data_IF_153143050142
#
_entry.id   IF_153143050142
#
_cell.length_a   1.000
_cell.length_b   1.000
_cell.length_c   1.000
_cell.angle_alpha   90.00
_cell.angle_beta   90.00
_cell.angle_gamma   90.00
#
_symmetry.space_group_name_H-M   'P 1'
#
loop_
_entity.id
_entity.type
_entity.pdbx_description
1 polymer ?
#
# COMPACT_ATOMS: atom_id res chain seq x y z
N UNK A 1 -50.61 -19.04 -36.61
CA UNK A 1 -50.01 -17.83 -36.57
C UNK A 1 -50.12 -17.03 -34.87
N UNK A 2 -49.74 -17.72 -33.62
CA UNK A 2 -50.21 -16.79 -32.84
C UNK A 2 -49.61 -17.06 -31.15
N UNK A 3 -49.86 -18.20 -30.77
CA UNK A 3 -49.18 -18.92 -29.53
C UNK A 3 -48.53 -19.60 -29.57
N UNK A 4 -47.56 -19.94 -30.73
CA UNK A 4 -46.64 -20.44 -31.17
C UNK A 4 -45.34 -19.50 -30.62
N UNK A 5 -45.10 -18.56 -29.82
CA UNK A 5 -44.13 -17.19 -29.62
C UNK A 5 -44.46 -17.06 -28.10
N UNK A 6 -44.52 -17.83 -27.01
CA UNK A 6 -44.14 -17.83 -25.81
C UNK A 6 -43.44 -19.40 -25.97
N UNK A 7 -42.68 -19.91 -26.74
CA UNK A 7 -41.00 -19.81 -26.55
C UNK A 7 -40.89 -19.13 -24.94
N UNK A 8 -40.99 -20.20 -24.27
CA UNK A 8 -39.51 -21.29 -24.03
C UNK A 8 -38.36 -19.56 -24.51
N UNK A 9 -37.93 -19.99 -23.26
CA UNK A 9 -37.14 -18.30 -23.03
C UNK A 9 -37.66 -17.21 -22.06
N UNK A 10 -38.43 -17.70 -20.88
CA UNK A 10 -38.13 -16.86 -20.11
C UNK A 10 -36.55 -17.13 -20.01
N UNK A 11 -35.72 -16.41 -20.41
CA UNK A 11 -34.15 -16.21 -20.21
C UNK A 11 -34.00 -15.84 -18.13
N UNK A 12 -34.38 -16.30 -17.77
CA UNK A 12 -33.80 -16.06 -16.29
C UNK A 12 -32.55 -15.83 -16.54
N UNK A 13 -32.39 -14.42 -16.86
CA UNK A 13 -31.01 -13.70 -16.77
C UNK A 13 -30.58 -14.10 -15.27
N UNK A 14 -29.39 -14.88 -15.28
CA UNK A 14 -28.56 -15.04 -14.54
C UNK A 14 -28.34 -13.51 -13.65
N UNK A 15 -28.47 -12.73 -12.99
CA UNK A 15 -28.07 -11.65 -12.61
C UNK A 15 -27.24 -12.22 -11.59
N UNK A 16 -25.72 -12.44 -12.32
CA UNK A 16 -24.99 -12.45 -11.62
C UNK A 16 -24.19 -11.15 -10.95
N UNK A 17 -25.07 -11.79 -9.73
CA UNK A 17 -25.11 -10.49 -8.45
C UNK A 17 -23.30 -10.96 -8.34
N UNK A 18 -22.63 -10.26 -8.83
CA UNK A 18 -20.57 -10.77 -8.37
C UNK A 18 -20.96 -9.86 -7.02
N UNK A 19 -20.71 -10.45 -6.26
CA UNK A 19 -20.45 -10.24 -4.47
C UNK A 19 -18.90 -9.42 -4.93
N UNK A 20 -18.93 -7.95 -4.81
CA UNK A 20 -17.69 -7.72 -4.76
C UNK A 20 -16.88 -8.43 -3.51
N UNK A 21 -15.51 -8.46 -4.68
CA UNK A 21 -14.40 -9.06 -3.99
C UNK A 21 -13.92 -8.64 -2.55
N UNK A 22 -13.34 -9.49 -1.88
CA UNK A 22 -13.15 -8.95 -0.33
C UNK A 22 -11.65 -7.51 -0.53
N UNK A 23 -11.20 -7.99 -1.80
CA UNK A 23 -10.52 -6.53 -2.11
C UNK A 23 -11.24 -5.23 -2.56
N UNK A 24 -12.16 -5.53 -3.34
CA UNK A 24 -13.17 -4.03 -3.48
C UNK A 24 -13.93 -4.00 -2.13
N UNK A 25 -14.60 -4.50 -1.28
CA UNK A 25 -15.14 -3.88 0.07
C UNK A 25 -14.25 -3.31 0.60
N UNK A 26 -12.87 -3.99 1.01
CA UNK A 26 -11.84 -3.35 1.95
C UNK A 26 -11.67 -2.26 1.48
N UNK A 27 -11.09 -1.71 0.18
CA UNK A 27 -10.91 -0.61 -0.55
C UNK A 27 -11.56 0.67 -0.78
N UNK A 28 -12.62 0.18 -0.29
CA UNK A 28 -13.86 0.93 -0.14
C UNK A 28 -13.70 2.09 0.98
N UNK A 29 -13.22 1.50 2.09
CA UNK A 29 -12.89 1.91 3.56
C UNK A 29 -11.79 2.81 3.48
N UNK A 30 -10.92 2.84 2.59
CA UNK A 30 -9.53 3.77 2.47
C UNK A 30 -9.31 4.57 1.87
N UNK A 31 -8.79 5.47 2.49
CA UNK A 31 -8.81 7.16 1.97
C UNK A 31 -8.60 7.23 0.35
N UNK A 32 -8.03 6.24 -0.39
CA UNK A 32 -7.53 6.35 -1.95
C UNK A 32 -8.35 4.62 -2.67
N UNK A 33 -9.40 4.52 -2.85
CA UNK A 33 -9.94 3.20 -3.61
C UNK A 33 -9.14 2.79 -4.58
N UNK A 34 -8.57 3.46 -5.57
CA UNK A 34 -8.30 2.83 -6.71
C UNK A 34 -6.61 2.59 -6.66
N UNK A 35 -5.66 3.34 -5.66
CA UNK A 35 -4.58 2.41 -5.40
C UNK A 35 -4.43 1.69 -4.51
N UNK A 36 -5.42 1.61 -3.61
CA UNK A 36 -5.53 0.27 -3.28
C UNK A 36 -6.24 -1.19 -3.85
N UNK A 37 -6.66 -0.38 -4.80
CA UNK A 37 -7.39 -1.93 -5.83
C UNK A 37 -6.03 -2.21 -6.38
N UNK A 38 -5.13 -1.19 -7.04
CA UNK A 38 -4.20 -1.51 -7.99
C UNK A 38 -3.31 -1.88 -7.12
N UNK A 39 -2.82 -1.93 -5.92
CA UNK A 39 -1.54 -2.30 -5.26
C UNK A 39 -1.97 -3.76 -5.01
N UNK A 40 -3.51 -4.43 -4.38
CA UNK A 40 -3.73 -5.64 -4.52
C UNK A 40 -4.00 -6.00 -5.41
N UNK A 41 -4.60 -5.67 -6.46
CA UNK A 41 -4.55 -6.79 -7.71
C UNK A 41 -3.25 -6.83 -8.73
N UNK A 42 -2.53 -6.41 -8.22
CA UNK A 42 -1.31 -6.69 -8.80
C UNK A 42 -0.25 -7.56 -7.94
N UNK A 43 -0.69 -8.29 -6.75
CA UNK A 43 -0.22 -9.14 -6.31
C UNK A 43 -1.37 -10.92 -6.11
N UNK A 44 -0.63 -11.40 -6.75
CA UNK A 44 -1.49 -12.98 -6.81
C UNK A 44 -2.34 -13.32 -5.38
N UNK A 45 -1.97 -12.94 -4.20
CA UNK A 45 -1.86 -13.38 -2.87
C UNK A 45 -3.52 -12.43 -2.67
N UNK A 46 -3.98 -11.83 -3.50
CA UNK A 46 -4.68 -10.88 -3.20
C UNK A 46 -6.62 -11.53 -3.45
N UNK A 47 -6.25 -12.46 -4.01
CA UNK A 47 -7.94 -13.27 -4.53
C UNK A 47 -7.54 -13.86 -3.55
N UNK A 48 -7.50 -14.38 -2.41
CA UNK A 48 -7.53 -15.41 -1.43
C UNK A 48 -7.69 -14.82 -0.47
N UNK A 49 -7.40 -13.43 -0.03
CA UNK A 49 -6.30 -13.19 1.01
C UNK A 49 -7.31 -12.58 2.26
N UNK A 50 -8.22 -12.84 3.22
CA UNK A 50 -8.67 -11.87 4.19
C UNK A 50 -8.09 -10.68 4.73
N UNK A 51 -8.65 -9.64 5.33
CA UNK A 51 -8.11 -8.62 5.74
C UNK A 51 -6.72 -8.38 6.31
N UNK A 52 -6.50 -9.57 6.81
CA UNK A 52 -4.72 -9.29 7.64
C UNK A 52 -3.84 -9.73 6.40
N UNK A 53 -4.53 -10.42 5.44
CA UNK A 53 -3.49 -11.10 4.60
C UNK A 53 -3.29 -9.88 3.75
N UNK A 54 -4.42 -9.01 3.30
CA UNK A 54 -4.44 -8.42 2.40
C UNK A 54 -3.89 -6.92 2.93
N UNK A 55 -3.42 -6.84 4.67
CA UNK A 55 -2.86 -5.56 5.08
C UNK A 55 -1.50 -6.12 4.87
N UNK A 56 -0.94 -7.34 4.88
CA UNK A 56 0.37 -8.01 4.83
C UNK A 56 0.65 -8.07 3.45
N UNK A 57 -0.11 -7.79 2.54
CA UNK A 57 0.36 -7.59 1.07
C UNK A 57 0.65 -6.34 1.18
N UNK A 58 0.10 -5.02 1.41
CA UNK A 58 -0.06 -4.22 1.49
C UNK A 58 1.47 -3.62 2.22
N UNK A 59 1.94 -4.17 3.53
CA UNK A 59 2.97 -4.01 3.89
C UNK A 59 4.65 -4.45 3.37
N UNK A 60 4.30 -5.64 2.48
CA UNK A 60 5.13 -6.22 1.42
C UNK A 60 5.27 -5.02 0.62
N UNK A 61 4.65 -4.09 -0.10
CA UNK A 61 4.29 -3.42 -0.94
C UNK A 61 5.40 -1.58 -0.26
N UNK A 62 4.94 -1.50 0.55
CA UNK A 62 5.71 -0.71 1.23
C UNK A 62 7.00 -0.72 1.20
N UNK A 63 7.28 -2.26 1.95
CA UNK A 63 8.89 -2.91 1.51
C UNK A 63 9.56 -2.59 0.64
N UNK A 64 8.81 -2.88 -0.52
CA UNK A 64 9.46 -2.69 -2.17
C UNK A 64 9.41 -1.66 -2.56
N UNK A 65 8.35 -0.73 -2.10
CA UNK A 65 8.55 1.02 -2.56
C UNK A 65 9.88 1.98 -1.55
N UNK A 66 10.20 0.97 -0.61
CA UNK A 66 11.43 1.54 0.39
C UNK A 66 12.64 1.25 -0.24
N UNK A 67 13.05 -0.43 -0.45
CA UNK A 67 14.01 -0.63 -0.99
C UNK A 67 14.14 0.02 -2.30
N UNK A 68 13.14 0.35 -3.10
CA UNK A 68 13.17 0.92 -4.02
C UNK A 68 13.79 2.23 -4.17
N UNK A 69 13.23 2.83 -3.10
CA UNK A 69 13.73 4.47 -2.95
C UNK A 69 15.20 4.80 -2.15
N UNK A 70 15.63 3.47 -1.11
CA UNK A 70 16.86 3.49 -0.87
C UNK A 70 17.60 3.62 -2.18
N UNK A 71 17.48 2.66 -3.46
CA UNK A 71 18.30 2.60 -3.95
C UNK A 71 18.36 3.93 -5.08
N UNK A 72 17.10 4.65 -5.15
CA UNK A 72 17.61 5.85 -5.54
C UNK A 72 18.27 7.01 -4.95
N UNK A 73 18.27 7.15 -3.44
CA UNK A 73 18.72 7.77 -2.76
C UNK A 73 20.22 7.34 -2.61
N UNK A 74 20.74 5.94 -2.60
CA UNK A 74 21.96 5.63 -3.16
C UNK A 74 22.87 5.78 -4.36
N UNK A 75 21.83 6.38 -5.69
CA UNK A 75 22.57 6.62 -7.02
C UNK A 75 22.64 8.16 -6.95
N UNK A 76 21.58 8.55 -6.37
CA UNK A 76 22.01 10.11 -6.10
C UNK A 76 23.16 10.70 -5.46
N UNK A 77 23.45 9.82 -4.11
CA UNK A 77 24.75 10.48 -3.15
C UNK A 77 25.80 10.49 -3.82
N UNK A 78 25.90 9.48 -4.95
CA UNK A 78 27.05 9.07 -5.74
C UNK A 78 27.04 10.64 -7.09
N UNK A 79 26.11 10.79 -7.43
CA UNK A 79 25.92 11.89 -8.13
C UNK A 79 25.83 13.33 -8.00
N UNK A 80 25.01 13.62 -6.65
CA UNK A 80 24.40 14.90 -6.58
C UNK A 80 25.23 15.50 -4.88
N UNK A 81 27.19 15.53 -5.26
CA UNK A 81 27.47 15.99 -3.92
C UNK A 81 26.22 16.93 -3.25
N UNK A 82 25.76 18.14 -3.95
CA UNK A 82 25.35 19.17 -3.39
C UNK A 82 24.18 18.71 -2.34
N UNK A 83 23.52 17.53 -2.28
CA UNK A 83 22.68 17.26 -2.00
C UNK A 83 22.71 16.14 -0.44
N UNK A 84 24.56 15.55 -0.57
CA UNK A 84 24.79 14.75 0.22
C UNK A 84 24.05 14.44 1.84
N UNK A 85 24.22 15.84 2.19
CA UNK A 85 23.30 15.81 3.82
C UNK A 85 22.18 15.31 3.98
N UNK A 86 21.19 16.05 2.95
CA UNK A 86 19.89 15.50 3.05
C UNK A 86 19.10 14.18 2.55
N UNK A 87 20.15 13.67 1.60
CA UNK A 87 20.70 11.91 1.04
C UNK A 87 20.57 11.19 1.95
N UNK A 88 22.16 11.34 3.14
CA UNK A 88 22.22 10.86 4.32
C UNK A 88 21.25 10.25 5.08
N UNK A 89 20.20 11.36 5.14
CA UNK A 89 19.45 11.50 6.60
C UNK A 89 17.95 10.35 5.80
N UNK A 90 17.80 10.90 4.38
CA UNK A 90 16.48 9.92 4.06
C UNK A 90 17.23 8.44 3.80
N UNK A 91 18.71 8.24 3.21
CA UNK A 91 19.06 6.99 3.61
C UNK A 91 18.64 6.29 5.22
N UNK A 92 19.08 7.28 5.99
CA UNK A 92 19.40 6.46 7.52
C UNK A 92 17.47 6.00 7.43
N UNK A 93 16.60 7.07 6.95
CA UNK A 93 15.01 7.16 7.58
C UNK A 93 15.02 5.88 6.62
N UNK A 94 14.73 5.54 5.71
CA UNK A 94 14.28 4.66 4.89
C UNK A 94 15.12 3.07 5.30
N UNK A 95 16.17 3.12 5.72
CA UNK A 95 16.76 1.93 6.52
C UNK A 95 15.71 1.41 7.50
N UNK A 96 15.66 2.79 8.59
CA UNK A 96 14.56 2.49 9.70
C UNK A 96 13.36 1.88 9.13
N UNK A 97 12.45 2.47 7.96
CA UNK A 97 11.58 1.53 7.07
C UNK A 97 11.63 0.27 7.13
N UNK A 98 12.94 -0.13 6.48
CA UNK A 98 13.11 -1.95 6.57
C UNK A 98 13.69 -2.47 7.50
N UNK A 99 14.15 -1.80 8.37
CA UNK A 99 14.87 -3.17 9.41
C UNK A 99 13.74 -2.87 11.02
N UNK A 100 13.17 -1.31 11.30
CA UNK A 100 12.11 -1.72 12.16
C UNK A 100 10.61 -1.04 11.86
N UNK A 101 10.26 -0.52 10.55
CA UNK A 101 8.68 -0.15 10.48
C UNK A 101 7.84 -1.27 9.97
N UNK A 102 8.95 -1.74 9.20
CA UNK A 102 8.27 -3.09 7.97
C UNK A 102 7.84 -4.55 9.12
N UNK A 103 9.04 -4.46 9.87
CA UNK A 103 9.21 -5.96 10.74
C UNK A 103 8.37 -5.98 11.78
N UNK A 104 8.07 -4.60 12.54
CA UNK A 104 7.36 -4.52 13.10
C UNK A 104 5.83 -4.79 12.78
N UNK A 105 5.78 -4.10 11.70
CA UNK A 105 4.15 -4.48 10.92
C UNK A 105 3.55 -5.67 10.86
N UNK A 106 4.77 -6.31 9.93
CA UNK A 106 4.61 -7.76 9.80
C UNK A 106 4.43 -9.08 10.95
N UNK A 107 5.28 -8.70 11.81
CA UNK A 107 5.07 -9.18 12.73
C UNK A 107 3.40 -9.33 13.93
N UNK A 108 3.43 -7.67 13.95
CA UNK A 108 2.50 -7.31 15.18
C UNK A 108 0.98 -7.91 14.14
N UNK A 109 0.63 -7.48 12.95
CA UNK A 109 -0.24 -8.14 12.18
C UNK A 109 -0.46 -9.42 12.56
N UNK A 110 0.61 -10.48 12.27
CA UNK A 110 1.02 -11.90 12.00
C UNK A 110 0.44 -12.43 13.06
N UNK A 111 0.60 -11.85 14.48
CA UNK A 111 0.36 -11.99 15.89
C UNK A 111 -0.64 -11.80 16.49
N UNK A 112 -1.94 -11.17 15.38
CA UNK A 112 -3.14 -10.33 15.96
C UNK A 112 -3.46 -9.16 17.10
N UNK A 113 -1.97 -8.45 16.97
CA UNK A 113 -1.85 -7.42 17.84
C UNK A 113 -1.55 -5.94 16.60
N UNK A 114 -2.35 -5.78 16.29
CA UNK A 114 -2.28 -5.11 15.05
C UNK A 114 -2.52 -3.71 14.99
N UNK A 115 -2.76 -3.48 16.28
CA UNK A 115 -2.13 -1.91 16.91
C UNK A 115 -0.85 -1.09 16.61
N UNK A 116 0.12 -2.08 16.84
CA UNK A 116 2.11 -2.51 16.85
C UNK A 116 2.22 -2.44 15.14
N UNK A 117 1.27 -3.16 14.62
CA UNK A 117 0.95 -2.50 12.89
C UNK A 117 0.49 -1.36 12.56
N UNK A 118 -0.19 -0.96 12.69
CA UNK A 118 -0.66 0.37 12.35
C UNK A 118 0.62 1.63 12.72
N UNK A 119 1.04 1.17 14.20
CA UNK A 119 2.16 1.99 14.14
C UNK A 119 3.56 2.12 13.31
N UNK A 120 4.02 0.83 13.18
CA UNK A 120 5.22 0.71 12.12
C UNK A 120 4.52 1.12 10.61
N UNK A 121 3.49 1.14 10.34
CA UNK A 121 2.74 1.50 8.32
C UNK A 121 2.57 3.05 9.27
N UNK A 122 2.57 3.74 10.04
CA UNK A 122 2.76 5.13 10.28
C UNK A 122 3.93 5.74 10.08
N UNK A 123 4.66 4.77 10.27
CA UNK A 123 6.22 5.49 11.11
C UNK A 123 6.96 5.31 9.54
N UNK A 124 6.40 4.57 8.66
CA UNK A 124 7.03 4.43 7.56
C UNK A 124 6.17 5.72 6.60
N UNK A 125 5.32 6.00 6.46
CA UNK A 125 4.74 7.50 5.82
C UNK A 125 5.29 8.70 6.64
N UNK A 126 5.79 8.54 8.01
CA UNK A 126 6.36 10.09 8.54
C UNK A 126 7.90 9.69 8.31
N UNK A 127 8.69 8.79 8.56
CA UNK A 127 9.92 8.47 7.64
C UNK A 127 10.35 9.31 6.21
N UNK A 128 9.05 8.88 5.29
CA UNK A 128 9.11 9.32 4.19
C UNK A 128 8.69 10.62 3.85
N UNK A 129 7.89 11.37 4.78
CA UNK A 129 7.47 12.91 4.92
C UNK A 129 8.88 13.62 5.27
N UNK A 130 9.67 13.70 6.41
CA UNK A 130 10.73 13.74 7.01
C UNK A 130 11.58 13.97 6.12
N UNK A 131 11.85 12.74 5.06
CA UNK A 131 13.33 13.04 4.20
C UNK A 131 12.70 13.71 2.63
N UNK A 132 11.63 13.78 2.22
CA UNK A 132 11.24 14.95 1.77
C UNK A 132 11.49 16.30 2.15
N UNK A 133 10.88 16.46 3.47
CA UNK A 133 11.43 18.26 4.00
C UNK A 133 12.79 18.35 4.05
N UNK A 134 13.30 17.62 3.81
CA UNK A 134 15.43 17.56 4.40
C UNK A 134 15.81 18.03 2.70
N UNK A 135 14.62 18.16 1.77
CA UNK A 135 15.53 19.22 0.60
C UNK A 135 14.79 20.73 -0.27
N UNK A 136 14.25 21.45 1.44
CA UNK A 136 13.87 22.64 0.78
C UNK A 136 12.46 23.13 -0.29
N UNK A 137 11.99 22.22 -0.78
CA UNK A 137 11.28 22.19 -1.84
C UNK A 137 11.56 21.57 -3.59
N UNK A 138 13.20 21.13 -2.87
CA UNK A 138 13.70 20.72 -4.72
C UNK A 138 14.00 19.46 -4.41
N UNK A 139 13.50 18.51 -3.89
CA UNK A 139 13.23 17.14 -3.58
C UNK A 139 13.75 16.07 -5.03
N UNK A 140 14.60 15.42 -5.31
CA UNK A 140 14.78 14.81 -6.26
C UNK A 140 13.70 13.26 -6.40
N UNK A 141 13.06 13.40 -4.74
CA UNK A 141 12.88 12.20 -4.13
C UNK A 141 11.21 12.08 -4.02
N UNK A 142 10.84 13.51 -4.63
CA UNK A 142 8.73 13.88 -4.26
C UNK A 142 8.08 12.95 -4.86
N UNK A 143 7.98 11.86 -6.05
CA UNK A 143 7.60 11.56 -6.55
C UNK A 143 7.35 9.73 -5.22
N UNK A 144 8.78 9.38 -5.06
CA UNK A 144 8.55 8.30 -4.35
C UNK A 144 8.17 8.52 -2.73
N UNK A 145 8.55 9.42 -2.20
CA UNK A 145 8.15 10.14 -0.79
C UNK A 145 6.89 10.32 -0.71
N UNK A 146 6.07 10.86 -1.66
CA UNK A 146 4.51 11.14 -1.66
C UNK A 146 3.88 9.80 -2.08
N UNK A 147 4.49 8.97 -3.20
CA UNK A 147 4.40 7.17 -3.08
C UNK A 147 4.29 6.48 -1.67
N UNK A 148 5.32 6.55 -0.87
CA UNK A 148 5.22 5.98 0.46
C UNK A 148 4.42 6.35 1.56
N UNK A 149 3.57 8.25 1.61
CA UNK A 149 2.73 8.69 2.29
C UNK A 149 1.62 7.94 1.71
N UNK A 150 1.47 7.87 0.35
CA UNK A 150 -0.12 7.65 -0.03
C UNK A 150 -0.15 5.85 0.44
N UNK A 151 0.89 5.00 0.04
CA UNK A 151 0.13 3.50 0.44
C UNK A 151 0.37 3.52 1.88
N UNK A 152 1.42 4.37 2.78
CA UNK A 152 1.18 4.23 4.28
C UNK A 152 -0.64 3.90 4.41
N UNK A 153 -0.61 5.67 3.82
CA UNK A 153 -2.46 6.16 4.53
C UNK A 153 -3.70 4.89 4.41
N UNK A 154 -3.44 4.34 2.94
CA UNK A 154 -4.30 3.62 2.40
C UNK A 154 -3.52 2.51 3.46
N UNK A 155 -2.61 1.38 3.50
CA UNK A 155 -2.47 0.37 4.59
C UNK A 155 -2.98 0.75 5.86
N UNK A 156 -2.85 1.94 6.41
CA UNK A 156 -2.99 1.70 7.76
C UNK A 156 -4.84 2.27 7.97
N UNK A 157 -5.65 2.73 6.82
CA UNK A 157 -6.49 2.25 7.23
C UNK A 157 -7.11 1.03 6.87
N UNK A 158 -6.54 0.07 5.90
CA UNK A 158 -6.97 -1.24 5.89
C UNK A 158 -6.28 -2.24 7.86
N UNK A 159 -5.51 -1.74 7.79
CA UNK A 159 -5.00 -2.50 9.11
C UNK A 159 -5.73 -2.02 10.51
N UNK A 160 -6.35 -0.92 10.61
CA UNK A 160 -7.32 -0.33 11.08
C UNK A 160 -8.82 -0.88 11.59
N UNK A 161 -9.05 -1.94 10.54
CA UNK A 161 -10.33 -2.62 9.91
C UNK A 161 -10.05 -3.91 11.02
N UNK A 162 -8.65 -4.34 11.56
CA UNK A 162 -8.09 -5.03 12.84
C UNK A 162 -8.52 -4.82 13.94
N UNK A 163 -8.72 -3.58 14.58
CA UNK A 163 -8.70 -2.86 15.61
C UNK A 163 -10.10 -3.11 16.45
#
# INVERSE_FOLDING_TARGET
>A
MKKLMVMMMMMVVMVVVSEASMVQQTCKETPNFSLCVSLLDSDPRGSSADTSGLALILVDKIKGLATKTLNEINSLYKKRPELKGALYECSRRYKAILNADVPEAIEAISKGVPKFGEDGVIDAGVEASACERGFNGKSPLTSLTKSMQNISNVTRAIVRMLL
#
